data_IF_192826541189
#
_entry.id   IF_192826541189
#
_cell.length_a   1.000
_cell.length_b   1.000
_cell.length_c   1.000
_cell.angle_alpha   90.00
_cell.angle_beta   90.00
_cell.angle_gamma   90.00
#
_symmetry.space_group_name_H-M   'P 1'
#
loop_
_entity.id
_entity.type
_entity.pdbx_description
1 polymer ?
#
# COMPACT_ATOMS: atom_id res chain seq x y z
N UNK A 1 56.54 30.47 30.55
CA UNK A 1 56.12 29.75 29.61
C UNK A 1 56.04 28.65 29.47
N UNK A 2 55.10 27.50 29.85
CA UNK A 2 54.69 26.18 29.45
C UNK A 2 53.54 26.17 29.49
N UNK A 3 52.98 25.69 28.31
CA UNK A 3 51.46 25.47 27.95
C UNK A 3 51.10 24.21 28.24
N UNK A 4 50.00 23.16 29.42
CA UNK A 4 49.46 22.20 29.45
C UNK A 4 48.55 22.46 28.26
N UNK A 5 48.83 21.08 27.32
CA UNK A 5 48.00 20.67 26.30
C UNK A 5 47.11 19.69 27.01
N UNK A 6 45.77 19.77 27.64
CA UNK A 6 45.25 18.78 27.99
C UNK A 6 44.50 18.31 26.71
N UNK A 7 45.10 16.68 26.72
CA UNK A 7 44.25 15.72 25.58
C UNK A 7 43.16 15.58 25.85
N UNK A 8 41.72 15.62 25.76
CA UNK A 8 40.46 15.42 25.83
C UNK A 8 40.12 13.68 25.01
N UNK A 9 40.22 13.05 25.27
CA UNK A 9 40.26 11.86 24.21
C UNK A 9 38.52 11.52 24.31
N UNK A 10 38.05 11.98 23.44
CA UNK A 10 37.00 11.67 22.96
C UNK A 10 36.51 10.07 22.06
N UNK A 11 36.20 9.15 23.70
CA UNK A 11 35.81 7.58 23.26
C UNK A 11 34.82 7.59 22.19
N UNK A 12 34.93 7.61 20.83
CA UNK A 12 34.30 6.89 19.97
C UNK A 12 33.38 5.62 20.63
N UNK A 13 32.43 5.58 20.98
CA UNK A 13 31.51 4.31 21.63
C UNK A 13 30.72 3.97 19.98
N UNK A 14 31.70 3.16 19.53
CA UNK A 14 30.96 2.43 18.53
C UNK A 14 30.31 1.44 19.01
N UNK A 15 28.85 2.06 18.44
CA UNK A 15 27.89 0.86 19.29
C UNK A 15 27.72 0.00 17.28
N UNK A 16 27.79 -1.39 17.76
CA UNK A 16 27.48 -2.30 16.53
C UNK A 16 25.94 -2.35 16.98
N UNK A 17 25.24 -1.44 16.15
CA UNK A 17 24.09 -1.74 15.84
C UNK A 17 24.14 -3.04 14.73
N UNK A 18 23.84 -4.00 15.64
CA UNK A 18 23.37 -5.15 14.62
C UNK A 18 22.59 -4.85 13.77
N UNK A 19 22.62 -4.83 12.60
CA UNK A 19 21.19 -4.90 11.42
C UNK A 19 20.09 -5.43 11.73
N UNK A 20 18.73 -4.41 12.25
CA UNK A 20 17.61 -5.28 12.48
C UNK A 20 17.02 -5.94 11.31
N UNK A 21 17.23 -7.47 11.41
CA UNK A 21 16.39 -7.82 10.32
C UNK A 21 15.38 -8.27 10.59
N UNK A 22 14.32 -7.80 9.89
CA UNK A 22 12.63 -8.43 10.60
C UNK A 22 12.83 -9.47 9.95
N UNK A 23 11.36 -10.30 10.78
CA UNK A 23 11.08 -11.84 10.49
C UNK A 23 10.74 -12.23 9.19
N UNK A 24 9.73 -11.35 8.41
CA UNK A 24 9.75 -11.00 6.94
C UNK A 24 10.72 -9.69 6.75
N UNK A 25 11.52 -9.90 5.22
CA UNK A 25 11.93 -9.53 4.49
C UNK A 25 12.01 -9.72 3.38
N UNK A 26 11.63 -9.32 2.22
CA UNK A 26 11.59 -9.48 0.74
C UNK A 26 11.52 -8.39 -0.20
N UNK A 27 12.40 -8.54 -1.00
CA UNK A 27 12.53 -7.74 -2.20
C UNK A 27 12.90 -8.84 -3.27
N UNK A 28 11.90 -8.04 -4.65
CA UNK A 28 12.33 -9.10 -5.85
C UNK A 28 13.62 -8.17 -6.62
N UNK A 29 14.20 -9.11 -6.85
CA UNK A 29 15.76 -8.71 -7.99
C UNK A 29 15.51 -9.25 -9.22
N UNK A 30 14.46 -9.79 -9.61
CA UNK A 30 14.64 -10.55 -11.34
C UNK A 30 14.29 -9.94 -12.21
N UNK A 31 13.50 -8.79 -11.91
CA UNK A 31 13.48 -7.34 -12.98
C UNK A 31 14.94 -6.45 -12.94
N UNK A 32 15.50 -6.22 -12.15
CA UNK A 32 16.78 -5.09 -12.41
C UNK A 32 17.80 -5.71 -11.71
N UNK A 33 18.00 -6.36 -11.02
CA UNK A 33 19.34 -6.89 -10.30
C UNK A 33 18.85 -6.51 -8.76
N UNK A 34 18.33 -4.72 -8.80
CA UNK A 34 17.80 -4.14 -7.56
C UNK A 34 17.02 -4.54 -6.98
N UNK A 35 17.31 -4.94 -5.80
CA UNK A 35 16.28 -5.66 -5.18
C UNK A 35 15.13 -4.05 -4.66
N UNK A 36 13.89 -4.18 -5.33
CA UNK A 36 12.55 -4.02 -5.52
C UNK A 36 11.75 -4.47 -5.20
N UNK A 37 10.66 -3.71 -3.95
CA UNK A 37 9.16 -4.69 -3.80
C UNK A 37 8.47 -3.50 -3.36
N UNK A 38 7.20 -3.10 -3.78
CA UNK A 38 6.34 -1.60 -3.22
C UNK A 38 4.87 -2.39 -2.92
N UNK A 39 4.36 -1.57 -2.49
CA UNK A 39 2.40 -1.68 -2.45
C UNK A 39 2.13 -3.25 -2.38
N UNK A 40 2.51 -4.13 -1.38
CA UNK A 40 2.00 -5.16 -1.21
C UNK A 40 0.62 -5.27 -0.96
N UNK A 41 -0.46 -6.75 -1.52
CA UNK A 41 -1.51 -6.67 -0.79
C UNK A 41 -1.18 -8.19 -1.20
N UNK A 42 -1.89 -8.91 0.38
CA UNK A 42 -1.81 -10.15 0.37
C UNK A 42 -3.30 -11.05 0.88
N UNK A 43 -3.49 -12.11 -0.29
CA UNK A 43 -4.24 -13.19 0.42
C UNK A 43 -3.97 -14.25 0.31
N UNK A 44 -4.89 -15.29 1.42
CA UNK A 44 -5.01 -16.36 1.18
C UNK A 44 -5.79 -17.18 -0.20
N UNK A 45 -5.11 -17.94 -0.42
CA UNK A 45 -5.88 -18.40 -1.75
C UNK A 45 -5.55 -20.04 -2.25
N UNK A 46 -6.86 -20.91 -1.98
CA UNK A 46 -6.45 -22.18 -1.93
C UNK A 46 -5.01 -23.10 -1.61
N UNK A 47 -5.44 -22.67 0.24
CA UNK A 47 -4.39 -23.25 1.04
C UNK A 47 -3.02 -22.27 0.86
N UNK A 48 -2.58 -21.22 -0.08
CA UNK A 48 -1.26 -21.22 0.41
C UNK A 48 -1.55 -19.34 0.81
N UNK A 49 -0.46 -18.79 0.42
CA UNK A 49 -0.42 -17.16 0.93
C UNK A 49 0.33 -16.84 -0.21
N UNK A 50 -1.09 -15.84 -1.33
CA UNK A 50 -0.16 -14.96 -2.27
C UNK A 50 -0.08 -13.57 -1.96
N UNK A 51 0.92 -13.04 -2.86
CA UNK A 51 1.17 -11.70 -2.12
C UNK A 51 1.31 -10.95 -3.64
N UNK A 52 0.36 -9.94 -3.86
CA UNK A 52 0.51 -9.26 -5.25
C UNK A 52 1.49 -7.94 -4.85
N UNK A 53 2.42 -7.63 -5.24
CA UNK A 53 3.29 -6.04 -5.35
C UNK A 53 3.76 -5.62 -6.42
N UNK A 54 4.20 -4.03 -6.74
CA UNK A 54 4.65 -2.98 -7.78
C UNK A 54 6.11 -3.42 -7.73
N UNK A 55 6.70 -4.08 -8.82
CA UNK A 55 7.95 -3.50 -9.29
C UNK A 55 8.18 -3.04 -10.36
N UNK A 56 9.15 -3.00 -10.65
CA UNK A 56 9.79 -1.56 -11.86
C UNK A 56 10.12 -2.32 -13.17
N UNK A 57 9.64 -2.06 -14.42
CA UNK A 57 10.66 -2.93 -15.37
C UNK A 57 11.61 -2.58 -15.78
N UNK A 58 11.89 -2.89 -16.50
CA UNK A 58 13.37 -2.51 -16.99
C UNK A 58 12.63 -1.28 -18.43
N UNK A 59 13.85 -0.85 -18.53
CA UNK A 59 13.92 0.63 -19.14
C UNK A 59 14.13 0.11 -20.74
N UNK A 60 12.79 -0.04 -21.62
CA UNK A 60 12.75 0.08 -22.56
C UNK A 60 12.97 1.19 -23.62
N UNK A 61 13.92 0.96 -24.58
CA UNK A 61 14.12 2.04 -25.78
C UNK A 61 12.67 3.04 -26.17
N UNK A 62 11.71 2.01 -25.97
CA UNK A 62 10.28 2.46 -26.30
C UNK A 62 9.44 3.80 -25.51
N UNK A 63 10.30 3.69 -24.69
CA UNK A 63 9.50 5.10 -23.89
C UNK A 63 8.58 4.54 -22.90
N UNK A 64 8.63 3.27 -22.36
CA UNK A 64 8.27 2.60 -21.30
C UNK A 64 9.04 2.26 -19.90
N UNK A 65 8.66 3.18 -19.16
CA UNK A 65 9.84 3.19 -17.80
C UNK A 65 8.90 2.86 -16.81
N UNK A 66 8.18 1.44 -17.32
CA UNK A 66 7.00 1.17 -17.20
C UNK A 66 7.46 0.16 -15.36
N UNK A 67 5.60 -0.08 -14.91
CA UNK A 67 5.99 -0.93 -13.23
C UNK A 67 4.71 -1.74 -14.36
N UNK A 68 5.06 -2.72 -13.22
CA UNK A 68 4.28 -4.62 -13.56
C UNK A 68 3.74 -4.89 -12.21
N UNK A 69 3.32 -5.94 -12.19
CA UNK A 69 2.65 -6.89 -10.60
C UNK A 69 3.32 -7.38 -10.64
N UNK A 70 4.20 -8.21 -9.48
CA UNK A 70 4.87 -9.41 -8.98
C UNK A 70 3.57 -9.59 -8.17
N UNK A 71 4.19 -11.43 -8.90
CA UNK A 71 3.35 -12.45 -7.71
C UNK A 71 3.92 -13.56 -6.86
N UNK A 72 4.02 -13.58 -5.37
CA UNK A 72 5.04 -14.65 -4.98
C UNK A 72 3.89 -15.35 -4.22
N UNK A 73 4.40 -16.43 -3.83
CA UNK A 73 3.50 -17.46 -2.63
C UNK A 73 4.48 -17.88 -1.58
N UNK A 74 3.63 -17.77 -0.40
CA UNK A 74 4.52 -18.15 0.82
C UNK A 74 3.27 -19.04 1.51
N UNK A 75 3.83 -20.02 2.72
CA UNK A 75 3.71 -20.83 3.35
C UNK A 75 3.21 -20.70 4.83
N UNK A 76 4.05 -19.36 5.07
CA UNK A 76 4.27 -19.10 6.33
C UNK A 76 3.84 -17.51 6.42
N UNK A 77 3.92 -16.13 5.73
CA UNK A 77 3.72 -15.13 5.62
C UNK A 77 5.32 -14.84 5.81
N UNK A 78 6.32 -15.27 5.82
CA UNK A 78 7.31 -14.86 6.01
C UNK A 78 8.62 -14.77 4.55
N UNK A 79 8.30 -16.12 3.84
CA UNK A 79 9.40 -16.92 3.22
C UNK A 79 8.49 -16.57 2.26
N UNK A 80 8.83 -15.79 1.26
CA UNK A 80 7.80 -15.53 -0.15
C UNK A 80 9.04 -16.13 -1.35
N UNK A 81 8.53 -16.48 -2.17
CA UNK A 81 8.80 -17.17 -3.74
C UNK A 81 8.10 -16.53 -4.37
N UNK A 82 8.88 -15.96 -5.45
CA UNK A 82 8.38 -15.15 -7.11
C UNK A 82 7.89 -16.62 -7.89
N UNK A 83 6.68 -16.26 -8.19
CA UNK A 83 5.89 -17.36 -9.19
C UNK A 83 5.16 -17.17 -10.44
N UNK A 84 5.32 -15.58 -10.61
CA UNK A 84 4.46 -14.59 -11.90
C UNK A 84 4.49 -12.99 -11.81
N UNK A 85 4.26 -12.78 -12.80
CA UNK A 85 4.23 -11.58 -12.77
C UNK A 85 2.33 -11.07 -13.82
N UNK A 86 1.97 -10.09 -13.38
CA UNK A 86 1.42 -9.11 -14.83
C UNK A 86 1.58 -7.87 -15.36
N UNK A 87 1.76 -8.00 -16.36
CA UNK A 87 2.24 -7.21 -17.72
C UNK A 87 1.29 -6.39 -17.80
N UNK A 88 1.51 -4.87 -18.34
CA UNK A 88 0.78 -4.71 -19.63
C UNK A 88 0.54 -5.12 -20.73
N UNK A 89 -0.69 -5.19 -21.06
CA UNK A 89 -1.15 -5.50 -22.21
C UNK A 89 -2.46 -4.87 -22.92
N UNK A 90 -2.59 -4.08 -22.37
CA UNK A 90 -3.97 -2.82 -23.11
C UNK A 90 -3.41 -1.72 -23.25
N UNK A 91 -3.94 -0.43 -24.05
CA UNK A 91 -3.30 0.75 -24.67
C UNK A 91 -3.55 1.70 -23.33
N UNK A 92 -4.87 1.43 -22.26
CA UNK A 92 -4.47 2.37 -21.17
C UNK A 92 -3.83 2.32 -20.04
N UNK A 93 -2.99 0.72 -20.10
CA UNK A 93 -2.04 0.60 -18.94
C UNK A 93 -0.57 0.33 -19.51
N UNK A 94 -0.17 0.72 -20.86
CA UNK A 94 1.16 1.23 -21.84
C UNK A 94 2.13 2.01 -21.03
N UNK A 95 1.68 2.78 -20.28
CA UNK A 95 2.76 3.31 -19.46
C UNK A 95 3.42 2.50 -17.93
N UNK A 96 2.11 1.68 -17.42
CA UNK A 96 2.52 0.97 -16.39
C UNK A 96 1.06 0.52 -15.47
N UNK A 97 1.58 -0.62 -14.86
CA UNK A 97 0.44 -0.60 -13.83
C UNK A 97 0.92 -1.08 -12.27
N UNK A 98 0.34 -0.72 -11.22
CA UNK A 98 1.09 -0.84 -9.80
C UNK A 98 -0.08 -0.88 -9.03
N UNK A 99 0.24 -0.90 -7.54
CA UNK A 99 -0.48 -0.68 -6.20
C UNK A 99 -1.55 -2.23 -6.48
N UNK A 100 -1.42 -3.05 -6.27
CA UNK A 100 -2.60 -4.22 -6.70
C UNK A 100 -3.12 -4.28 -5.09
N UNK A 101 -4.51 -4.06 -5.54
CA UNK A 101 -5.47 -4.64 -3.94
C UNK A 101 -6.36 -5.63 -4.63
N UNK A 102 -5.66 -7.00 -4.12
CA UNK A 102 -6.20 -8.50 -3.88
C UNK A 102 -7.12 -9.08 -3.13
N UNK A 103 -8.21 -9.53 -3.32
CA UNK A 103 -8.94 -10.50 -2.70
C UNK A 103 -9.52 -11.42 -3.50
N UNK A 104 -9.84 -12.17 -2.62
CA UNK A 104 -10.76 -13.39 -2.72
C UNK A 104 -12.22 -13.20 -3.05
N UNK A 105 -12.52 -13.69 -4.22
CA UNK A 105 -14.48 -12.90 -4.21
C UNK A 105 -15.25 -14.41 -5.12
N UNK A 106 -16.14 -14.86 -4.41
CA UNK A 106 -16.56 -15.93 -5.26
C UNK A 106 -15.83 -16.80 -5.83
N UNK A 107 -14.66 -17.36 -5.45
CA UNK A 107 -13.90 -18.54 -5.33
C UNK A 107 -12.70 -18.38 -6.44
N UNK A 108 -12.92 -16.71 -6.83
CA UNK A 108 -11.71 -16.22 -7.96
C UNK A 108 -10.49 -15.20 -7.01
N UNK A 109 -9.51 -14.62 -7.79
CA UNK A 109 -8.74 -13.84 -7.25
C UNK A 109 -9.19 -12.69 -8.07
N UNK A 110 -9.65 -11.32 -7.35
CA UNK A 110 -9.90 -10.43 -8.02
C UNK A 110 -8.48 -8.93 -7.50
N UNK A 111 -7.82 -8.38 -8.84
CA UNK A 111 -7.02 -7.30 -8.30
C UNK A 111 -7.32 -6.34 -8.45
N UNK A 112 -7.80 -5.36 -7.76
CA UNK A 112 -7.92 -3.85 -8.29
C UNK A 112 -6.60 -3.29 -8.53
N UNK A 113 -6.41 -2.65 -9.48
CA UNK A 113 -4.57 -1.58 -9.89
C UNK A 113 -4.79 -0.24 -10.44
N UNK A 114 -4.31 0.12 -9.86
CA UNK A 114 -3.70 1.70 -10.85
C UNK A 114 -3.27 1.36 -12.45
N UNK A 115 -3.45 2.11 -13.58
CA UNK A 115 -2.65 2.70 -14.11
C UNK A 115 -1.85 3.52 -14.05
N UNK A 116 -0.29 3.83 -14.47
CA UNK A 116 0.23 5.02 -13.61
C UNK A 116 1.57 5.15 -15.07
N UNK A 117 1.95 6.52 -14.68
CA UNK A 117 2.40 7.49 -15.41
C UNK A 117 2.09 8.58 -16.08
N UNK A 118 0.59 8.33 -15.88
CA UNK A 118 -0.35 9.35 -16.95
C UNK A 118 -1.32 10.33 -15.90
N UNK A 119 -0.35 11.12 -14.75
CA UNK A 119 -0.61 12.00 -13.53
C UNK A 119 -2.56 11.65 -13.66
N UNK A 120 -3.42 13.26 -13.82
CA UNK A 120 -4.17 13.47 -13.55
C UNK A 120 -5.53 12.30 -14.57
N UNK A 121 -4.71 11.42 -15.25
CA UNK A 121 -5.02 10.29 -16.44
C UNK A 121 -5.15 8.94 -15.65
N UNK A 122 -4.36 8.69 -14.20
CA UNK A 122 -4.36 7.62 -13.66
C UNK A 122 -5.50 7.29 -13.33
N UNK A 123 -5.91 5.60 -13.44
CA UNK A 123 -7.32 5.49 -13.31
C UNK A 123 -7.16 3.91 -12.68
N UNK A 124 -7.98 3.80 -11.86
CA UNK A 124 -8.56 2.49 -11.13
C UNK A 124 -8.68 1.27 -12.33
N UNK A 125 -8.37 0.06 -12.53
CA UNK A 125 -8.62 -1.05 -13.25
C UNK A 125 -9.22 -1.96 -12.43
N UNK A 126 -9.30 -2.93 -12.76
CA UNK A 126 -10.11 -4.38 -12.46
C UNK A 126 -9.75 -5.74 -13.42
N UNK A 127 -9.17 -6.41 -12.66
CA UNK A 127 -8.80 -7.77 -13.50
C UNK A 127 -9.61 -9.02 -12.26
N UNK A 128 -9.24 -9.96 -12.94
CA UNK A 128 -10.00 -11.49 -12.12
C UNK A 128 -9.26 -12.50 -12.58
N UNK A 129 -8.83 -13.74 -12.13
CA UNK A 129 -8.08 -14.84 -11.93
C UNK A 129 -8.56 -15.81 -11.58
N UNK A 130 -9.04 -17.64 -11.79
CA UNK A 130 -9.69 -18.19 -11.15
C UNK A 130 -8.11 -19.36 -10.77
N UNK A 131 -7.38 -18.92 -10.52
CA UNK A 131 -5.93 -19.40 -10.20
C UNK A 131 -4.83 -18.72 -9.38
N UNK A 132 -5.39 -17.75 -9.54
CA UNK A 132 -4.62 -16.19 -9.22
C UNK A 132 -3.63 -15.96 -9.84
N UNK A 133 -2.80 -16.10 -10.84
CA UNK A 133 -1.96 -16.14 -11.60
C UNK A 133 -2.34 -15.58 -13.36
N UNK A 134 -2.88 -16.12 -14.08
CA UNK A 134 -3.41 -15.84 -15.38
C UNK A 134 -4.69 -14.84 -14.99
N UNK A 135 -4.45 -13.70 -15.18
CA UNK A 135 -5.86 -12.22 -15.28
C UNK A 135 -6.26 -12.01 -16.37
N UNK A 136 -7.58 -12.33 -16.37
CA UNK A 136 -8.64 -11.92 -17.44
C UNK A 136 -8.89 -10.19 -17.09
N UNK A 137 -8.38 -8.95 -17.69
CA UNK A 137 -8.86 -7.47 -17.45
C UNK A 137 -10.44 -7.41 -17.88
N UNK A 138 -10.99 -6.96 -16.96
CA UNK A 138 -12.53 -6.15 -17.06
C UNK A 138 -12.46 -5.35 -18.58
N UNK A 139 -13.68 -5.53 -19.04
CA UNK A 139 -13.43 -5.51 -20.43
C UNK A 139 -13.90 -3.61 -20.70
N UNK A 140 -14.59 -3.10 -19.32
CA UNK A 140 -15.09 -1.77 -18.96
C UNK A 140 -13.65 -1.20 -18.53
N UNK A 141 -12.47 -1.53 -18.40
CA UNK A 141 -11.20 -0.67 -17.73
C UNK A 141 -11.12 0.56 -18.43
N UNK A 142 -10.30 1.25 -18.16
CA UNK A 142 -10.57 1.22 -16.75
C UNK A 142 -11.72 1.69 -15.72
N UNK A 143 -12.01 1.11 -14.79
CA UNK A 143 -13.16 1.05 -14.04
C UNK A 143 -13.71 2.22 -13.21
N UNK A 144 -12.53 3.09 -13.37
CA UNK A 144 -13.00 4.08 -11.52
C UNK A 144 -11.91 5.35 -11.77
N UNK A 145 -12.36 6.68 -12.07
CA UNK A 145 -11.70 7.92 -11.31
C UNK A 145 -12.70 8.75 -11.61
N UNK A 146 -12.11 10.09 -10.04
CA UNK A 146 -13.13 10.68 -9.14
C UNK A 146 -13.56 11.79 -10.25
N UNK A 147 -14.65 12.44 -9.84
CA UNK A 147 -14.86 14.11 -10.64
C UNK A 147 -15.36 14.95 -9.69
N UNK A 148 -15.44 16.35 -10.32
CA UNK A 148 -15.94 17.15 -9.40
C UNK A 148 -14.37 18.27 -8.78
N UNK A 149 -14.88 19.03 -8.39
CA UNK A 149 -14.17 20.31 -8.59
C UNK A 149 -12.93 19.98 -7.02
N UNK A 150 -13.36 19.34 -6.27
CA UNK A 150 -12.21 18.81 -4.98
C UNK A 150 -11.19 17.71 -5.62
N UNK A 151 -11.13 17.66 -6.73
CA UNK A 151 -10.40 16.46 -7.46
C UNK A 151 -9.62 16.99 -8.64
N UNK A 152 -8.25 16.46 -9.12
CA UNK A 152 -7.56 16.66 -10.15
C UNK A 152 -8.10 15.56 -10.96
N UNK A 153 -8.91 14.37 -11.05
CA UNK A 153 -9.26 13.36 -11.55
C UNK A 153 -8.43 12.19 -11.46
N UNK A 154 -7.34 12.33 -10.59
CA UNK A 154 -6.20 10.99 -10.34
C UNK A 154 -6.76 9.96 -9.70
N UNK A 155 -6.54 8.92 -9.80
CA UNK A 155 -7.42 7.92 -9.20
C UNK A 155 -5.87 6.55 -8.75
N UNK A 156 -5.21 6.54 -7.95
CA UNK A 156 -4.32 5.41 -7.17
C UNK A 156 -4.55 5.05 -5.83
N UNK A 157 -3.74 4.02 -6.06
CA UNK A 157 -4.12 2.69 -4.99
C UNK A 157 -5.28 2.31 -3.69
N UNK A 158 -5.70 1.68 -4.82
CA UNK A 158 -6.87 0.80 -4.42
C UNK A 158 -7.03 0.04 -3.62
N UNK A 159 -8.30 0.27 -2.50
CA UNK A 159 -8.39 -0.64 -1.84
C UNK A 159 -10.20 -0.84 -1.54
N UNK A 160 -10.78 -2.13 -1.41
CA UNK A 160 -11.42 -2.91 -2.15
C UNK A 160 -11.88 -3.62 -0.50
N UNK A 161 -13.29 -3.64 -0.06
CA UNK A 161 -13.83 -4.08 1.01
C UNK A 161 -15.10 -4.32 0.84
N UNK A 162 -15.95 -4.70 1.56
CA UNK A 162 -16.90 -5.29 1.41
C UNK A 162 -17.65 -4.99 2.71
N UNK A 163 -19.00 -3.70 2.62
CA UNK A 163 -19.25 -3.78 4.10
C UNK A 163 -20.90 -3.43 3.91
N UNK A 164 -21.46 -4.09 4.59
CA UNK A 164 -23.26 -3.57 4.79
C UNK A 164 -23.84 -3.77 3.34
N UNK A 165 -24.14 -4.65 2.61
CA UNK A 165 -24.36 -5.10 1.51
C UNK A 165 -23.87 -4.48 -0.34
N UNK A 166 -23.09 -3.59 0.14
CA UNK A 166 -22.00 -3.18 -0.97
C UNK A 166 -20.13 -3.37 -0.95
N UNK A 167 -19.80 -2.81 -1.97
CA UNK A 167 -18.17 -2.77 -1.71
C UNK A 167 -18.00 -1.26 -1.60
N UNK A 168 -16.67 -1.10 -1.20
CA UNK A 168 -16.07 0.20 -0.84
C UNK A 168 -15.08 0.14 -1.80
N UNK A 169 -14.69 0.81 -3.13
CA UNK A 169 -13.28 1.17 -2.85
C UNK A 169 -12.76 2.95 -2.63
N UNK A 170 -11.53 2.34 -1.58
CA UNK A 170 -11.05 3.75 -1.02
C UNK A 170 -9.79 3.82 -2.42
N UNK A 171 -9.85 5.19 -2.63
CA UNK A 171 -8.45 5.37 -3.38
C UNK A 171 -7.68 6.84 -2.77
N UNK A 172 -6.84 6.88 -3.06
CA UNK A 172 -6.00 8.02 -3.20
C UNK A 172 -6.03 8.59 -4.66
N UNK A 173 -5.96 10.14 -4.84
CA UNK A 173 -6.46 11.79 -5.14
C UNK A 173 -5.47 12.94 -4.71
N UNK A 174 -5.37 13.37 -6.04
CA UNK A 174 -5.05 14.71 -5.70
C UNK A 174 -6.34 16.31 -5.52
N UNK A 175 -5.76 16.90 -4.36
CA UNK A 175 -6.49 18.50 -5.06
C UNK A 175 -6.87 18.57 -6.29
N UNK A 176 -7.41 19.91 -6.77
CA UNK A 176 -7.66 20.89 -8.14
C UNK A 176 -5.91 20.77 -8.56
N UNK A 177 -5.46 21.23 -7.63
CA UNK A 177 -3.88 22.14 -8.28
C UNK A 177 -3.13 20.83 -8.11
N UNK A 178 -3.24 19.61 -8.09
CA UNK A 178 -2.26 18.01 -8.19
C UNK A 178 -1.38 18.18 -7.16
N UNK A 179 -1.21 19.05 -5.97
CA UNK A 179 -0.23 19.34 -5.01
C UNK A 179 -0.61 18.29 -3.87
N UNK A 180 -1.72 18.08 -3.09
CA UNK A 180 -2.28 17.65 -1.82
C UNK A 180 -2.71 16.22 -2.16
N UNK A 181 -1.82 15.34 -2.03
CA UNK A 181 -2.74 13.90 -1.83
C UNK A 181 -3.86 13.75 -0.53
N UNK A 182 -4.98 13.08 -1.30
CA UNK A 182 -5.96 12.26 -0.15
C UNK A 182 -6.64 11.30 -0.89
N UNK A 183 -7.68 10.88 0.33
CA UNK A 183 -7.83 9.74 -0.11
C UNK A 183 -9.63 9.93 -0.49
N UNK A 184 -10.61 9.61 -1.21
CA UNK A 184 -11.61 9.17 -1.55
C UNK A 184 -12.48 8.00 -1.37
N UNK A 185 -13.42 7.69 -1.67
CA UNK A 185 -14.32 6.69 -1.85
C UNK A 185 -15.47 6.54 -2.83
N UNK A 186 -15.36 5.28 -3.79
CA UNK A 186 -16.44 5.29 -4.42
C UNK A 186 -17.03 4.17 -3.63
N UNK A 187 -18.32 3.58 -4.25
CA UNK A 187 -19.30 2.81 -4.03
C UNK A 187 -19.80 1.66 -4.75
N UNK A 188 -20.18 0.21 -5.03
CA UNK A 188 -20.94 -0.69 -5.73
C UNK A 188 -21.98 -1.50 -5.07
N UNK A 189 -22.99 -1.99 -6.01
CA UNK A 189 -23.58 -2.82 -5.26
C UNK A 189 -23.16 -4.24 -4.77
N UNK A 190 -23.35 -5.02 -3.72
CA UNK A 190 -22.57 -6.23 -3.63
C UNK A 190 -22.64 -7.44 -4.65
N UNK A 191 -23.69 -7.22 -5.54
CA UNK A 191 -23.63 -8.52 -6.65
C UNK A 191 -23.35 -7.90 -8.29
N UNK A 192 -22.26 -6.53 -7.99
CA UNK A 192 -21.19 -6.03 -9.05
C UNK A 192 -20.64 -7.14 -9.56
N UNK A 193 -20.11 -6.85 -10.96
CA UNK A 193 -19.68 -7.52 -11.85
C UNK A 193 -17.83 -6.59 -11.21
N UNK A 194 -17.91 -5.94 -10.98
CA UNK A 194 -16.96 -5.08 -10.97
C UNK A 194 -16.70 -3.91 -12.26
N UNK A 195 -17.88 -3.65 -13.21
CA UNK A 195 -18.06 -3.01 -14.38
C UNK A 195 -17.71 -1.19 -14.13
N UNK A 196 -17.17 -0.61 -14.86
CA UNK A 196 -17.37 0.80 -14.97
C UNK A 196 -18.56 1.29 -13.92
N UNK A 197 -19.58 1.06 -14.76
CA UNK A 197 -20.79 1.68 -14.61
C UNK A 197 -21.66 1.79 -13.11
N UNK A 198 -21.28 0.25 -12.60
CA UNK A 198 -21.46 0.06 -11.32
C UNK A 198 -21.14 1.11 -10.16
N UNK A 199 -19.62 1.62 -10.25
CA UNK A 199 -19.13 2.85 -9.55
C UNK A 199 -19.92 4.05 -9.17
N UNK A 200 -19.60 4.10 -7.67
CA UNK A 200 -20.46 5.47 -7.93
C UNK A 200 -19.23 6.37 -6.82
N UNK A 201 -18.69 7.69 -6.86
CA UNK A 201 -18.57 8.33 -5.83
C UNK A 201 -19.25 8.36 -4.83
N UNK A 202 -18.72 8.38 -3.52
CA UNK A 202 -20.09 8.15 -2.49
C UNK A 202 -20.20 9.31 -1.81
N UNK A 203 -18.95 10.40 -1.76
CA UNK A 203 -19.20 11.44 -1.27
C UNK A 203 -18.50 13.16 -2.30
N UNK A 204 -18.54 13.80 -2.74
CA UNK A 204 -18.06 14.67 -3.53
C UNK A 204 -17.03 15.43 -3.08
N UNK A 205 -16.27 15.19 -1.96
CA UNK A 205 -15.26 15.41 -1.29
C UNK A 205 -14.20 14.12 -0.70
N UNK A 206 -12.90 14.77 0.05
CA UNK A 206 -11.92 13.94 0.91
C UNK A 206 -12.73 13.19 1.58
N UNK A 207 -12.61 12.12 1.82
CA UNK A 207 -12.95 11.65 3.27
C UNK A 207 -12.00 11.75 4.53
N UNK A 208 -10.13 11.53 3.58
CA UNK A 208 -9.38 11.89 4.70
C UNK A 208 -8.32 12.76 3.88
N UNK A 209 -7.77 13.68 4.33
CA UNK A 209 -6.70 15.00 3.85
C UNK A 209 -5.89 14.77 5.05
N UNK A 210 -4.55 15.19 4.71
CA UNK A 210 -3.55 15.56 5.50
C UNK A 210 -3.63 16.42 6.93
N UNK A 211 -3.44 16.20 8.09
CA UNK A 211 -3.99 17.35 9.17
C UNK A 211 -3.05 17.31 10.23
N UNK A 212 -1.58 16.18 10.67
CA UNK A 212 -0.65 16.13 11.22
C UNK A 212 0.41 16.46 10.55
N UNK A 213 1.32 16.80 11.24
CA UNK A 213 2.78 17.41 10.56
C UNK A 213 3.80 15.77 10.44
N UNK A 214 3.10 14.95 10.56
CA UNK A 214 3.60 13.38 10.15
C UNK A 214 3.11 12.97 8.70
N UNK A 215 1.95 13.29 8.38
CA UNK A 215 1.40 13.34 7.56
C UNK A 215 1.67 14.48 5.99
N UNK A 216 2.30 15.69 6.42
CA UNK A 216 2.96 15.95 5.08
C UNK A 216 1.72 16.61 4.31
N UNK A 217 2.54 16.67 2.94
CA UNK A 217 1.09 17.12 2.00
C UNK A 217 0.52 15.33 1.47
N UNK A 218 0.49 14.24 1.71
CA UNK A 218 0.05 13.17 1.20
C UNK A 218 -0.05 11.85 1.93
N UNK A 219 -1.73 11.67 1.64
CA UNK A 219 -2.17 10.05 2.62
C UNK A 219 -2.68 9.40 1.49
N UNK A 220 -2.58 8.26 1.31
CA UNK A 220 -2.66 7.83 0.56
C UNK A 220 -2.34 5.53 1.00
N UNK A 221 -2.75 5.23 -0.14
CA UNK A 221 -2.95 3.47 0.46
C UNK A 221 -3.98 3.15 1.68
N UNK A 222 -4.94 3.46 1.28
CA UNK A 222 -6.08 2.73 2.16
C UNK A 222 -5.38 0.85 2.61
N UNK A 223 -6.07 0.56 3.50
CA UNK A 223 -6.19 -0.75 3.79
C UNK A 223 -6.88 -1.24 5.26
N UNK A 224 -8.55 -1.69 4.32
CA UNK A 224 -9.19 -1.48 5.21
C UNK A 224 -9.42 -2.78 5.83
N UNK A 225 -10.02 -3.22 7.18
CA UNK A 225 -10.28 -4.31 8.12
C UNK A 225 -11.36 -4.24 8.82
N UNK A 226 -12.84 -5.10 9.12
CA UNK A 226 -13.61 -5.01 10.10
C UNK A 226 -13.55 -5.47 10.70
N UNK A 227 -13.70 -4.56 12.53
CA UNK A 227 -13.89 -5.70 13.64
C UNK A 227 -14.61 -4.76 14.38
N UNK A 228 -15.56 -5.83 14.93
CA UNK A 228 -17.39 -5.84 15.51
C UNK A 228 -17.94 -4.70 14.87
N UNK A 229 -18.24 -3.56 15.32
CA UNK A 229 -18.93 -2.64 14.56
C UNK A 229 -18.36 -1.46 13.80
N UNK A 230 -16.83 -1.42 14.08
CA UNK A 230 -16.36 -0.34 13.04
C UNK A 230 -15.67 -0.91 11.86
N UNK A 231 -15.06 -0.36 10.99
CA UNK A 231 -14.18 -0.36 10.26
C UNK A 231 -13.00 0.04 10.72
N UNK A 232 -11.90 -0.17 10.27
CA UNK A 232 -10.02 0.34 10.60
C UNK A 232 -9.73 0.47 9.22
N UNK A 233 -9.29 1.69 8.94
CA UNK A 233 -8.52 2.08 7.83
C UNK A 233 -6.90 2.46 8.38
N UNK A 234 -5.94 1.32 7.94
CA UNK A 234 -4.47 1.62 7.57
C UNK A 234 -4.33 2.82 6.76
N UNK A 235 -3.10 3.85 7.01
CA UNK A 235 -2.94 4.52 5.77
C UNK A 235 -1.81 5.32 5.95
N UNK A 236 -1.02 5.18 4.74
CA UNK A 236 0.18 6.16 4.34
C UNK A 236 0.05 7.67 4.92
N UNK A 237 0.75 8.05 5.64
CA UNK A 237 0.85 9.62 5.52
C UNK A 237 2.44 9.85 5.26
N UNK A 238 2.83 11.39 4.30
CA UNK A 238 3.95 11.85 3.84
C UNK A 238 4.37 11.07 2.60
N UNK A 239 4.60 11.22 1.70
CA UNK A 239 5.16 10.94 0.45
C UNK A 239 5.72 10.12 0.87
N UNK A 240 6.74 8.68 -0.10
CA UNK A 240 8.00 7.97 -0.22
C UNK A 240 9.36 8.79 0.11
N UNK A 241 9.39 8.33 1.22
CA UNK A 241 10.84 8.39 1.76
C UNK A 241 10.90 9.75 2.24
N UNK A 242 9.98 10.52 2.68
CA UNK A 242 9.98 11.99 3.44
C UNK A 242 9.25 11.89 5.14
N UNK A 243 10.02 11.21 5.91
CA UNK A 243 9.36 9.66 5.94
C UNK A 243 7.76 9.21 5.86
N UNK A 244 7.66 7.97 4.40
CA UNK A 244 6.43 7.75 4.84
C UNK A 244 6.34 6.83 6.19
N UNK A 245 4.78 7.08 6.10
CA UNK A 245 4.82 6.38 8.40
C UNK A 245 3.57 6.07 7.88
N UNK A 246 2.79 4.57 8.70
CA UNK A 246 1.03 4.60 8.24
C UNK A 246 0.63 5.14 9.97
N UNK A 247 -1.05 5.54 9.70
CA UNK A 247 -1.66 5.78 10.63
C UNK A 247 -2.85 4.69 10.97
N UNK A 248 -3.93 4.76 11.60
CA UNK A 248 -4.84 3.83 11.71
C UNK A 248 -6.24 5.19 12.25
N UNK A 249 -7.22 4.91 10.99
CA UNK A 249 -8.94 5.95 11.19
C UNK A 249 -9.37 4.83 11.62
N UNK A 250 -10.46 4.95 12.13
CA UNK A 250 -12.16 4.35 11.99
C UNK A 250 -13.26 4.91 11.80
N UNK A 251 -13.79 3.98 11.56
CA UNK A 251 -15.59 4.47 10.83
C UNK A 251 -16.50 2.92 10.71
N UNK A 252 -18.23 3.92 11.33
CA UNK A 252 -18.92 2.71 11.52
C UNK A 252 -19.99 2.67 9.96
N UNK A 253 -19.60 3.62 8.86
CA UNK A 253 -20.52 4.11 8.00
C UNK A 253 -19.19 3.69 6.63
N UNK A 254 -18.66 3.71 6.52
CA UNK A 254 -16.95 3.68 5.92
C UNK A 254 -16.94 4.80 4.88
N UNK A 255 -17.43 5.91 5.16
CA UNK A 255 -17.44 7.32 4.70
C UNK A 255 -16.44 8.07 5.48
N UNK A 256 -16.89 8.13 6.83
CA UNK A 256 -16.93 9.36 7.73
C UNK A 256 -15.66 8.71 8.38
N UNK A 257 -14.49 9.09 8.64
CA UNK A 257 -13.08 8.70 9.25
C UNK A 257 -12.94 9.42 10.34
N UNK A 258 -12.67 8.41 11.75
CA UNK A 258 -11.94 9.22 13.04
C UNK A 258 -10.66 9.02 12.99
N UNK A 259 -9.37 9.40 13.32
CA UNK A 259 -8.14 9.27 13.12
C UNK A 259 -8.34 8.91 15.32
N UNK A 260 -7.66 7.42 14.86
CA UNK A 260 -7.17 6.94 16.34
C UNK A 260 -6.08 7.69 16.99
N UNK A 261 -4.91 8.34 16.58
CA UNK A 261 -3.90 9.30 17.38
C UNK A 261 -3.51 10.38 16.07
N UNK A 262 -3.08 11.35 17.11
CA UNK A 262 -2.08 12.50 15.91
C UNK A 262 -0.61 11.74 15.65
N UNK A 263 -0.45 10.80 16.19
CA UNK A 263 1.48 10.13 15.44
C UNK A 263 0.71 8.93 15.33
N UNK A 264 2.10 8.20 14.30
CA UNK A 264 1.68 7.07 13.51
C UNK A 264 1.81 6.45 14.61
N UNK A 265 0.85 5.16 13.78
CA UNK A 265 0.69 3.58 14.01
C UNK A 265 2.30 2.92 14.30
N UNK A 266 2.52 3.13 12.96
CA UNK A 266 3.78 2.50 12.67
C UNK A 266 4.48 3.85 12.20
N UNK A 267 5.81 4.40 13.17
CA UNK A 267 7.03 4.78 12.69
C UNK A 267 7.69 4.23 11.93
N UNK A 268 8.40 5.15 10.80
CA UNK A 268 9.65 4.69 10.94
C UNK A 268 10.61 4.27 11.34
N UNK A 269 11.80 3.61 10.62
CA UNK A 269 12.78 3.27 11.40
C UNK A 269 13.80 4.27 12.38
N UNK A 270 14.62 4.26 13.11
CA UNK A 270 15.56 5.27 13.56
C UNK A 270 16.93 5.15 12.30
N UNK A 271 17.45 6.27 12.80
CA UNK A 271 18.99 6.05 11.74
C UNK A 271 19.70 4.88 12.17
N UNK A 272 20.02 4.38 10.51
CA UNK A 272 20.77 3.24 10.39
C UNK A 272 19.85 1.35 10.56
N UNK A 273 18.56 1.91 10.82
CA UNK A 273 17.56 0.73 10.54
C UNK A 273 17.03 0.59 8.93
N UNK A 274 17.06 -0.41 8.92
CA UNK A 274 16.29 -1.10 7.37
C UNK A 274 15.44 0.03 6.58
N UNK A 275 14.19 0.55 7.22
CA UNK A 275 13.36 1.41 7.56
C UNK A 275 13.56 2.45 8.19
N UNK A 276 15.16 3.24 7.84
CA UNK A 276 14.80 4.27 8.18
C UNK A 276 14.44 5.60 7.66
N UNK A 277 14.25 5.40 5.92
CA UNK A 277 13.62 6.10 5.16
C UNK A 277 12.44 6.19 5.20
N UNK A 278 11.48 4.83 5.76
CA UNK A 278 9.98 5.60 5.78
C UNK A 278 9.31 3.63 6.45
N UNK A 279 8.00 3.63 6.77
CA UNK A 279 7.13 2.37 6.91
C UNK A 279 6.20 2.99 5.95
N UNK A 280 5.76 2.58 5.08
CA UNK A 280 4.90 2.94 4.35
C UNK A 280 3.79 1.95 3.41
N UNK A 281 2.20 2.43 2.95
CA UNK A 281 2.04 1.44 2.22
C UNK A 281 1.31 0.19 2.63
N UNK A 282 0.70 0.52 4.11
CA UNK A 282 0.41 -0.87 4.72
C UNK A 282 -0.34 -1.84 3.63
N UNK A 283 -0.62 -2.93 4.14
CA UNK A 283 -1.77 -3.95 3.98
C UNK A 283 -1.95 -4.49 5.01
N UNK A 284 -3.13 -4.67 5.49
CA UNK A 284 -3.73 -5.15 6.32
C UNK A 284 -3.82 -6.77 6.04
N UNK A 285 -4.31 -7.90 6.56
CA UNK A 285 -4.14 -9.28 6.42
C UNK A 285 -4.68 -9.66 7.54
N UNK A 286 -5.72 -10.50 7.37
CA UNK A 286 -6.22 -11.37 8.55
C UNK A 286 -6.49 -12.73 8.08
N UNK A 287 -5.62 -13.88 8.43
CA UNK A 287 -5.64 -15.08 8.55
C UNK A 287 -6.81 -15.88 8.83
N UNK A 288 -7.22 -17.20 8.55
CA UNK A 288 -8.10 -18.16 9.04
C UNK A 288 -8.13 -18.25 10.58
N UNK A 289 -7.07 -18.33 11.41
CA UNK A 289 -7.11 -18.15 12.80
C UNK A 289 -7.23 -17.02 13.25
N UNK A 290 -7.49 -16.11 12.22
CA UNK A 290 -7.94 -14.40 12.95
C UNK A 290 -6.70 -13.51 13.62
N UNK A 291 -5.43 -14.40 13.46
CA UNK A 291 -4.28 -13.67 13.72
C UNK A 291 -4.42 -12.62 12.16
N UNK A 292 -4.02 -11.40 12.93
CA UNK A 292 -3.47 -10.28 11.56
C UNK A 292 -2.35 -9.82 11.87
N UNK A 293 -2.04 -9.51 11.08
CA UNK A 293 -0.36 -9.36 10.08
C UNK A 293 -0.41 -7.91 9.25
N UNK A 294 -0.21 -6.35 9.50
CA UNK A 294 0.09 -5.30 8.83
C UNK A 294 1.15 -5.47 8.03
N UNK A 295 1.44 -5.92 6.75
CA UNK A 295 2.30 -5.55 5.81
C UNK A 295 2.85 -4.14 5.23
N UNK A 296 4.11 -3.84 4.71
CA UNK A 296 4.28 -2.35 5.00
C UNK A 296 5.72 -2.91 4.28
N UNK A 297 5.97 -1.31 3.12
CA UNK A 297 7.43 -1.24 2.77
C UNK A 297 8.42 -0.20 3.79
N UNK A 298 9.58 -0.60 3.29
CA UNK A 298 10.61 0.23 4.11
C UNK A 298 11.73 -0.08 3.26
N UNK A 299 12.68 0.89 3.27
CA UNK A 299 14.17 0.94 2.66
C UNK A 299 14.90 1.99 3.43
N UNK A 300 16.49 2.29 3.71
CA UNK A 300 16.95 3.01 4.29
C UNK A 300 18.04 4.30 3.66
N UNK A 301 17.84 3.98 2.19
CA UNK A 301 18.78 4.48 1.12
C UNK A 301 17.90 5.66 0.01
N UNK A 302 17.28 6.16 0.72
CA UNK A 302 16.28 6.89 -0.37
C UNK A 302 15.71 6.67 -1.59
N UNK A 303 14.93 5.54 -1.60
CA UNK A 303 14.54 4.59 -2.49
C UNK A 303 15.48 4.36 -3.40
N UNK A 304 16.87 3.68 -3.65
CA UNK A 304 17.29 2.58 -4.35
C UNK A 304 16.98 1.67 -4.43
N UNK A 305 16.40 1.12 -3.03
CA UNK A 305 16.17 -0.19 -3.01
C UNK A 305 14.42 -0.35 -2.00
N UNK A 306 13.83 -1.40 -2.37
CA UNK A 306 12.81 -1.43 -1.83
C UNK A 306 12.29 -2.82 -1.25
N UNK A 307 11.95 -2.93 0.05
CA UNK A 307 11.76 -4.00 0.75
C UNK A 307 10.06 -3.84 1.32
N UNK A 308 9.85 -5.07 1.31
CA UNK A 308 8.69 -5.62 2.48
C UNK A 308 8.59 -6.27 3.40
N UNK A 309 7.95 -5.94 4.52
CA UNK A 309 7.84 -6.82 5.84
C UNK A 309 6.45 -6.83 6.62
N UNK A 310 6.47 -7.37 7.14
CA UNK A 310 4.85 -7.64 8.02
C UNK A 310 5.44 -7.61 9.92
N UNK A 311 4.26 -6.92 10.17
CA UNK A 311 4.47 -7.25 11.80
C UNK A 311 2.71 -7.81 12.49
N UNK A 312 2.70 -8.75 13.15
CA UNK A 312 1.84 -8.76 13.93
C UNK A 312 1.17 -8.14 14.43
N UNK A 313 -0.18 -7.81 14.66
CA UNK A 313 -0.38 -6.66 15.27
C UNK A 313 -2.19 -7.93 16.29
N UNK A 314 -2.22 -7.10 17.49
CA UNK A 314 -3.30 -7.39 18.44
C UNK A 314 -4.64 -6.30 17.81
N UNK A 315 -5.88 -6.59 18.86
CA UNK A 315 -6.88 -6.09 18.86
C UNK A 315 -7.50 -5.75 20.73
N UNK A 316 -7.94 -4.68 21.11
CA UNK A 316 -8.12 -4.37 21.79
C UNK A 316 -9.44 -3.38 21.83
N UNK A 317 -10.41 -2.84 22.87
CA UNK A 317 -11.70 -1.93 22.45
C UNK A 317 -11.09 -0.72 21.94
N UNK A 318 -10.05 -0.13 21.96
CA UNK A 318 -9.47 0.72 22.04
C UNK A 318 -8.68 1.11 20.07
N UNK A 319 -8.85 -0.24 19.95
CA UNK A 319 -8.07 -0.29 18.22
C UNK A 319 -7.00 -1.34 18.29
N UNK A 320 -6.42 -1.16 17.41
CA UNK A 320 -5.29 -1.79 17.05
C UNK A 320 -3.91 -1.55 17.51
N UNK A 321 -3.02 -2.64 17.95
CA UNK A 321 -1.81 -2.60 18.57
C UNK A 321 -0.49 -3.14 17.94
N UNK A 322 0.51 -2.71 17.86
CA UNK A 322 1.76 -3.79 17.48
C UNK A 322 1.74 -4.57 18.49
N UNK A 323 2.24 -5.78 17.81
CA UNK A 323 2.82 -6.82 19.13
C UNK A 323 4.31 -6.53 19.22
N UNK A 324 4.85 -7.09 20.07
CA UNK A 324 6.50 -6.74 20.67
C UNK A 324 6.76 -8.11 20.11
N UNK A 325 7.68 -8.05 18.97
CA UNK A 325 8.68 -9.28 18.25
C UNK A 325 9.57 -9.44 19.49
#
# INVERSE_FOLDING_TARGET
MLKYILAISILFCVFNVKAQHPKMYYADTTATGVPFSKDPSVIKFKGKYLMYYSIKSPKTGNGMDGWKIGISESSDLYHWKKIGEVNPEAAYESKGLCAPCAKVINGKVHIFYQTYGNFEKDAICHAFANDGLNFTRNATNPIFHPTGSWTNGRAIDADVYQFKNQYFLYFATRDATGKIQKQGVAVAPANTNFDRNDWKQAVDSAILSPKYAWEGECIEAASVIQKGKYLYMFYAGSYNNVPQQIGVAKSTDGISWQRLSDKPFLANGKPGEWNASESGHPAIFMDDDGKTYLFYQGNNDKGRTWLLSNRKIGWKSSGPYLLKD
#
